data_IF_309588335070
#
_entry.id   IF_309588335070
#
_cell.length_a   1.000
_cell.length_b   1.000
_cell.length_c   1.000
_cell.angle_alpha   90.00
_cell.angle_beta   90.00
_cell.angle_gamma   90.00
#
_symmetry.space_group_name_H-M   'P 1'
#
loop_
_entity.id
_entity.type
_entity.pdbx_description
1 polymer ?
#
# COMPACT_ATOMS: atom_id res chain seq x y z
N UNK A 1 31.68 50.26 64.23
CA UNK A 1 31.61 50.13 62.54
C UNK A 1 32.16 48.72 62.26
N UNK A 2 31.15 47.85 61.91
CA UNK A 2 30.15 47.98 61.07
C UNK A 2 30.53 46.62 60.23
N UNK A 3 28.76 45.96 60.31
CA UNK A 3 28.33 44.61 59.66
C UNK A 3 29.05 44.37 58.32
N UNK A 4 29.46 43.52 57.89
CA UNK A 4 28.87 42.14 57.02
C UNK A 4 29.28 41.15 56.74
N UNK A 5 28.16 40.31 56.94
CA UNK A 5 28.47 39.09 56.32
C UNK A 5 28.39 38.73 55.19
N UNK A 6 28.92 37.74 54.10
CA UNK A 6 28.59 37.67 52.55
C UNK A 6 28.19 35.81 52.90
N UNK A 7 27.63 36.03 52.48
CA UNK A 7 26.33 34.61 52.45
C UNK A 7 26.32 34.37 50.47
N UNK A 8 25.98 32.92 50.46
CA UNK A 8 25.43 33.20 48.73
C UNK A 8 26.58 31.64 48.26
N UNK A 9 26.10 30.34 48.52
CA UNK A 9 25.11 29.68 48.53
C UNK A 9 25.68 28.86 46.27
N UNK A 10 25.57 27.46 46.83
CA UNK A 10 26.52 26.80 45.74
C UNK A 10 25.68 26.50 44.30
N UNK A 11 25.59 26.90 43.17
CA UNK A 11 24.89 26.82 41.89
C UNK A 11 24.59 25.42 41.68
N UNK A 12 23.05 25.76 41.61
CA UNK A 12 21.56 24.52 41.91
C UNK A 12 22.03 23.77 40.19
N UNK A 13 22.54 22.65 39.77
CA UNK A 13 22.26 22.24 38.45
C UNK A 13 20.28 21.58 38.17
N UNK A 14 19.57 23.27 37.35
CA UNK A 14 18.55 22.77 37.56
C UNK A 14 18.58 22.17 35.51
N UNK A 15 17.83 20.76 36.03
CA UNK A 15 17.39 19.82 35.06
C UNK A 15 16.33 20.14 34.72
N UNK A 16 16.28 20.82 33.15
CA UNK A 16 15.17 21.18 32.56
C UNK A 16 14.44 19.87 32.35
N UNK A 17 13.65 19.26 32.88
CA UNK A 17 12.42 18.08 32.56
C UNK A 17 11.64 19.24 32.09
N UNK A 18 11.84 18.99 30.62
CA UNK A 18 10.10 18.87 29.54
C UNK A 18 9.59 17.91 29.44
N UNK A 19 8.73 18.25 30.05
CA UNK A 19 7.26 17.20 30.01
C UNK A 19 6.84 17.72 28.44
N UNK A 20 6.91 16.81 27.67
CA UNK A 20 5.64 17.19 26.23
C UNK A 20 4.66 16.49 26.68
N UNK A 21 4.21 17.66 26.53
CA UNK A 21 2.70 17.22 26.29
C UNK A 21 2.09 16.71 24.78
N UNK A 22 1.95 15.42 24.95
CA UNK A 22 1.63 15.06 23.92
C UNK A 22 0.30 15.77 23.82
N UNK A 23 0.24 15.98 22.41
CA UNK A 23 -1.20 16.80 22.37
C UNK A 23 -2.53 15.28 22.30
N UNK A 24 -3.85 15.07 22.79
CA UNK A 24 -4.75 14.48 22.64
C UNK A 24 -4.96 14.21 21.43
N UNK A 25 -5.19 14.58 20.61
CA UNK A 25 -5.12 13.61 19.07
C UNK A 25 -4.69 13.05 18.86
N UNK A 26 -3.19 12.86 18.79
CA UNK A 26 -2.33 12.01 18.67
C UNK A 26 -2.28 10.56 19.50
N UNK A 27 -2.93 10.86 20.61
CA UNK A 27 -3.43 9.59 20.96
C UNK A 27 -4.61 9.07 20.93
N UNK A 28 -5.99 9.60 20.25
CA UNK A 28 -6.55 9.17 19.51
C UNK A 28 -6.28 8.29 18.59
N UNK A 29 -5.33 8.55 17.72
CA UNK A 29 -4.87 8.10 16.43
C UNK A 29 -4.06 7.01 16.36
N UNK A 30 -3.33 6.84 17.67
CA UNK A 30 -2.67 5.74 18.02
C UNK A 30 -3.65 4.73 18.22
N UNK A 31 -4.61 5.19 19.21
CA UNK A 31 -5.42 4.21 19.85
C UNK A 31 -6.10 3.45 18.67
N UNK A 32 -6.62 4.32 17.58
CA UNK A 32 -7.44 3.46 16.68
C UNK A 32 -6.39 2.47 15.43
N UNK A 33 -5.41 3.00 15.26
CA UNK A 33 -4.22 1.96 14.74
C UNK A 33 -4.16 0.87 15.38
N UNK A 34 -3.68 1.19 17.10
CA UNK A 34 -3.81 -0.19 17.42
C UNK A 34 -5.15 -1.06 17.41
N UNK A 35 -5.97 -0.03 17.42
CA UNK A 35 -7.54 -1.08 17.81
C UNK A 35 -7.85 -1.65 16.35
N UNK A 36 -7.47 -0.92 15.19
CA UNK A 36 -7.42 -2.05 13.42
C UNK A 36 -6.28 -3.04 13.70
N UNK A 37 -5.11 -3.15 13.66
CA UNK A 37 -4.40 -4.18 14.01
C UNK A 37 -4.96 -4.92 15.04
N UNK A 38 -5.13 -4.30 15.92
CA UNK A 38 -6.24 -6.44 17.14
C UNK A 38 -7.30 -6.51 16.24
N UNK A 39 -8.11 -5.83 15.44
CA UNK A 39 -9.37 -6.04 14.58
C UNK A 39 -8.54 -6.95 13.46
N UNK A 40 -7.68 -6.74 12.92
CA UNK A 40 -7.13 -7.69 11.75
C UNK A 40 -6.81 -9.14 12.34
N UNK A 41 -6.22 -9.14 13.09
CA UNK A 41 -5.95 -10.68 14.22
C UNK A 41 -6.55 -10.97 14.67
N UNK A 42 -7.53 -10.59 15.33
CA UNK A 42 -8.37 -11.36 15.72
C UNK A 42 -9.63 -11.74 14.03
N UNK A 43 -9.43 -11.08 13.56
CA UNK A 43 -10.33 -11.78 11.75
C UNK A 43 -9.54 -12.33 11.02
N UNK A 44 -8.86 -12.73 11.29
CA UNK A 44 -8.22 -13.70 10.42
C UNK A 44 -8.53 -15.41 10.48
N UNK A 45 -8.98 -15.38 9.30
CA UNK A 45 -9.41 -16.89 9.07
C UNK A 45 -8.34 -17.98 9.30
N UNK A 46 -8.85 -19.31 9.88
CA UNK A 46 -8.08 -20.06 10.34
C UNK A 46 -6.69 -20.90 9.07
N UNK A 47 -7.11 -20.45 8.07
CA UNK A 47 -6.24 -20.37 6.78
C UNK A 47 -4.96 -19.74 6.32
N UNK A 48 -5.09 -18.31 7.74
CA UNK A 48 -4.41 -17.69 7.40
C UNK A 48 -4.91 -16.35 6.57
N UNK A 49 -5.92 -16.57 5.71
CA UNK A 49 -6.42 -15.58 4.85
C UNK A 49 -7.12 -14.54 5.38
N UNK A 50 -7.81 -13.70 4.60
CA UNK A 50 -8.77 -12.64 4.89
C UNK A 50 -9.62 -12.70 4.36
N UNK A 51 -11.18 -12.17 4.47
CA UNK A 51 -12.13 -12.48 3.05
C UNK A 51 -13.10 -13.91 2.97
N UNK A 52 -13.33 -13.81 2.16
CA UNK A 52 -14.89 -14.86 1.59
C UNK A 52 -14.83 -15.29 0.19
N UNK A 53 -14.58 -16.29 -0.19
CA UNK A 53 -14.41 -16.87 -1.66
C UNK A 53 -13.71 -16.34 -2.72
N UNK A 54 -14.70 -15.56 -4.22
CA UNK A 54 -13.27 -14.58 -4.63
C UNK A 54 -12.49 -13.75 -4.20
N UNK A 55 -13.12 -13.04 -2.73
CA UNK A 55 -12.13 -11.53 -2.62
C UNK A 55 -10.94 -11.92 -1.37
N UNK A 56 -10.82 -13.48 -0.97
CA UNK A 56 -9.68 -13.83 -0.46
C UNK A 56 -8.10 -13.32 -0.57
N UNK A 57 -7.86 -13.47 -2.08
CA UNK A 57 -6.08 -12.37 -2.42
C UNK A 57 -6.28 -11.48 -2.22
N UNK A 58 -6.98 -10.73 -2.62
CA UNK A 58 -7.22 -9.11 -2.90
C UNK A 58 -7.29 -8.77 -0.73
N UNK A 59 -8.12 -9.31 -0.43
CA UNK A 59 -8.03 -8.94 1.12
C UNK A 59 -7.12 -9.31 1.98
N UNK A 60 -6.49 -10.61 1.95
CA UNK A 60 -5.65 -10.81 2.54
C UNK A 60 -4.24 -9.66 2.14
N UNK A 61 -3.56 -9.68 0.91
CA UNK A 61 -3.11 -8.76 0.15
C UNK A 61 -3.13 -7.29 0.73
N UNK A 62 -4.21 -6.87 0.95
CA UNK A 62 -4.50 -5.63 1.72
C UNK A 62 -4.17 -5.32 3.44
N UNK A 63 -5.13 -6.45 3.72
CA UNK A 63 -4.41 -6.50 5.00
C UNK A 63 -2.79 -6.86 4.72
N UNK A 64 -2.12 -7.37 4.88
CA UNK A 64 -0.75 -7.67 4.73
C UNK A 64 -0.08 -6.05 4.62
N UNK A 65 -0.92 -5.51 3.42
CA UNK A 65 0.28 -4.12 3.25
C UNK A 65 -0.41 -3.17 4.55
N UNK A 66 -1.74 -3.18 4.78
CA UNK A 66 -2.03 -2.87 6.19
C UNK A 66 -1.33 -2.69 7.48
N UNK A 67 -0.93 -4.58 7.55
CA UNK A 67 -0.08 -4.94 8.73
C UNK A 67 1.65 -4.03 8.94
N UNK A 68 2.02 -4.21 7.29
CA UNK A 68 3.38 -3.45 6.80
C UNK A 68 3.23 -2.16 7.38
N UNK A 69 2.41 -1.19 6.88
CA UNK A 69 2.37 0.49 6.94
C UNK A 69 2.23 0.81 8.85
N UNK A 70 2.07 -0.09 8.74
CA UNK A 70 1.42 -0.07 10.45
C UNK A 70 2.46 -0.47 11.59
N UNK A 71 3.44 -1.15 11.00
CA UNK A 71 4.66 -1.77 11.59
C UNK A 71 4.69 -3.45 12.45
N UNK A 72 3.39 -3.72 11.81
CA UNK A 72 2.88 -5.24 12.59
C UNK A 72 3.36 -6.01 11.94
N UNK A 73 4.56 -5.62 11.03
CA UNK A 73 4.82 -7.28 9.97
C UNK A 73 5.66 -8.16 10.35
N UNK A 74 5.12 -8.13 11.79
CA UNK A 74 5.56 -9.41 12.38
C UNK A 74 5.09 -10.39 13.16
N UNK A 75 5.70 -11.45 13.42
CA UNK A 75 4.54 -12.80 14.32
C UNK A 75 4.14 -13.85 13.53
N UNK A 76 3.36 -14.44 14.28
CA UNK A 76 2.84 -15.74 13.65
C UNK A 76 1.68 -15.48 12.81
N UNK A 77 0.92 -14.58 13.39
CA UNK A 77 0.10 -13.83 12.18
C UNK A 77 0.36 -13.42 10.81
N UNK A 78 0.68 -12.34 10.72
CA UNK A 78 1.39 -12.20 9.60
C UNK A 78 1.95 -13.06 8.78
N UNK A 79 3.05 -13.36 9.37
CA UNK A 79 3.86 -15.25 8.73
C UNK A 79 2.77 -15.91 8.43
N UNK A 80 1.87 -16.83 8.62
CA UNK A 80 0.46 -17.14 8.52
C UNK A 80 -0.26 -16.54 7.27
N UNK A 81 -0.40 -15.14 6.97
CA UNK A 81 -0.73 -14.75 6.02
C UNK A 81 0.26 -14.68 4.77
N UNK A 82 1.37 -14.29 4.88
CA UNK A 82 2.39 -14.64 3.90
C UNK A 82 2.46 -15.61 3.40
N UNK A 83 2.00 -17.07 4.22
CA UNK A 83 2.31 -18.14 3.42
C UNK A 83 1.07 -18.44 2.75
N UNK A 84 -0.05 -17.78 3.20
CA UNK A 84 -1.09 -18.53 2.49
C UNK A 84 -0.95 -17.41 1.41
N UNK A 85 -0.51 -16.28 0.96
CA UNK A 85 -1.20 -15.53 -0.02
C UNK A 85 0.27 -15.67 -0.90
N UNK A 86 1.56 -16.35 -0.62
CA UNK A 86 2.25 -17.04 -1.45
C UNK A 86 1.57 -18.02 -2.32
N UNK A 87 1.41 -18.97 -1.55
CA UNK A 87 0.54 -20.52 -2.32
C UNK A 87 -1.28 -19.68 -3.19
N UNK A 88 -1.32 -18.91 -2.67
CA UNK A 88 -3.11 -18.30 -3.27
C UNK A 88 -2.63 -18.35 -5.18
N UNK A 89 -3.60 -19.27 -5.34
CA UNK A 89 -4.03 -18.85 -7.04
C UNK A 89 -4.28 -17.69 -7.34
N UNK A 90 -3.71 -16.53 -7.84
CA UNK A 90 -4.14 -15.46 -8.76
C UNK A 90 -4.86 -15.37 -9.80
N UNK A 91 -6.26 -15.19 -9.97
CA UNK A 91 -7.06 -15.85 -11.10
C UNK A 91 -7.05 -14.51 -12.28
N UNK A 92 -7.22 -13.42 -11.89
CA UNK A 92 -7.33 -11.93 -12.49
C UNK A 92 -6.11 -11.24 -11.81
N UNK A 93 -5.86 -9.54 -13.00
CA UNK A 93 -4.82 -9.03 -12.74
C UNK A 93 -4.67 -8.10 -11.71
N UNK A 94 -6.17 -7.97 -11.30
CA UNK A 94 -6.09 -7.12 -10.02
C UNK A 94 -5.77 -7.37 -8.56
N UNK A 95 -5.66 -9.35 -8.52
CA UNK A 95 -5.50 -9.96 -7.38
C UNK A 95 -4.12 -10.26 -7.63
N UNK A 96 -3.32 -10.84 -8.89
CA UNK A 96 -2.23 -10.88 -9.02
C UNK A 96 -1.45 -9.49 -9.00
N UNK A 97 -1.61 -8.35 -9.64
CA UNK A 97 -1.00 -7.16 -9.03
C UNK A 97 -1.02 -7.03 -7.23
N UNK A 98 -2.13 -7.08 -6.74
CA UNK A 98 -2.18 -6.81 -5.07
C UNK A 98 -1.04 -8.04 -4.57
N UNK A 99 -1.21 -9.59 -4.94
CA UNK A 99 -0.60 -10.14 -4.42
C UNK A 99 1.15 -9.99 -4.38
N UNK A 100 1.36 -9.60 -5.74
CA UNK A 100 2.94 -9.16 -5.94
C UNK A 100 3.45 -8.14 -5.08
N UNK A 101 2.66 -6.91 -5.04
CA UNK A 101 3.13 -5.97 -4.12
C UNK A 101 2.60 -6.00 -2.67
N UNK A 102 2.38 -6.56 -2.44
CA UNK A 102 2.10 -7.11 -0.78
C UNK A 102 3.27 -8.40 -0.55
N UNK A 103 3.60 -9.19 -1.37
CA UNK A 103 5.17 -9.79 -1.16
C UNK A 103 6.24 -9.71 -0.95
N UNK A 104 6.34 -8.55 -2.36
CA UNK A 104 7.69 -7.56 -2.13
C UNK A 104 7.44 -6.79 -1.30
N UNK A 105 6.32 -6.03 -1.04
CA UNK A 105 6.75 -5.03 0.23
C UNK A 105 7.23 -6.12 1.61
N UNK A 106 7.09 -7.26 1.98
CA UNK A 106 7.25 -8.15 2.83
C UNK A 106 8.94 -8.86 2.61
N UNK A 107 9.45 -8.54 1.51
CA UNK A 107 10.82 -9.01 0.94
C UNK A 107 11.04 -9.94 0.31
N UNK A 108 9.71 -10.69 -0.33
CA UNK A 108 9.72 -12.15 -1.06
C UNK A 108 10.26 -11.53 -2.30
N UNK A 109 11.30 -12.31 -2.70
CA UNK A 109 11.12 -12.22 -4.31
C UNK A 109 9.62 -12.72 -5.54
N UNK A 110 9.75 -12.02 -6.04
CA UNK A 110 7.94 -12.32 -6.74
C UNK A 110 8.76 -12.90 -8.38
N UNK A 111 9.71 -12.43 -8.35
CA UNK A 111 10.55 -12.66 -9.86
C UNK A 111 11.02 -14.26 -10.06
N UNK A 112 11.04 -14.34 -8.47
CA UNK A 112 11.84 -15.70 -8.05
C UNK A 112 11.09 -16.59 -8.59
N UNK A 113 9.71 -16.30 -7.57
CA UNK A 113 8.45 -16.87 -7.82
C UNK A 113 7.87 -16.87 -9.03
N UNK A 114 8.05 -16.30 -10.13
CA UNK A 114 7.58 -16.10 -11.43
C UNK A 114 6.39 -15.59 -11.52
N UNK A 115 5.94 -14.67 -10.78
CA UNK A 115 4.56 -13.99 -10.47
C UNK A 115 5.09 -12.54 -11.47
N UNK A 116 5.73 -12.29 -12.27
CA UNK A 116 6.08 -10.80 -12.81
C UNK A 116 5.64 -11.83 -14.33
N UNK A 117 6.58 -12.96 -14.87
CA UNK A 117 6.37 -13.42 -15.90
C UNK A 117 4.71 -13.83 -16.06
N UNK A 118 3.64 -14.61 -15.34
CA UNK A 118 2.39 -14.69 -15.48
C UNK A 118 1.67 -13.79 -14.91
N UNK A 119 2.27 -11.93 -14.84
CA UNK A 119 1.61 -11.12 -15.59
C UNK A 119 1.70 -10.36 -16.63
N UNK A 120 2.85 -10.34 -17.01
CA UNK A 120 3.66 -10.37 -18.44
C UNK A 120 3.21 -11.31 -19.39
N UNK A 121 2.26 -12.44 -19.04
CA UNK A 121 1.84 -13.44 -20.46
C UNK A 121 0.25 -12.69 -20.15
N UNK A 122 -0.29 -11.73 -19.03
CA UNK A 122 -1.82 -11.47 -19.29
C UNK A 122 -2.17 -10.08 -19.91
N UNK A 123 -0.78 -9.62 -20.52
CA UNK A 123 -1.20 -8.44 -21.72
C UNK A 123 -2.03 -9.05 -22.94
N UNK A 124 -2.76 -7.96 -22.62
CA UNK A 124 -3.40 -7.96 -24.52
C UNK A 124 -2.48 -7.48 -25.72
N UNK A 125 -2.92 -7.43 -26.71
CA UNK A 125 -2.24 -6.43 -27.76
C UNK A 125 -1.85 -5.53 -27.84
N UNK A 126 -2.92 -4.42 -27.05
CA UNK A 126 -2.45 -3.26 -26.66
C UNK A 126 -1.43 -3.00 -25.80
N UNK A 127 -0.19 -3.72 -25.15
CA UNK A 127 0.73 -3.84 -24.71
C UNK A 127 0.28 -3.38 -23.29
N UNK A 128 -1.33 -3.53 -22.62
CA UNK A 128 -1.75 -3.12 -21.59
C UNK A 128 -2.40 -4.57 -21.12
N UNK A 129 -3.45 -4.27 -19.56
CA UNK A 129 -3.74 -5.27 -18.91
C UNK A 129 -5.04 -4.81 -18.98
N UNK A 130 -6.38 -6.00 -18.88
CA UNK A 130 -7.63 -5.68 -18.81
C UNK A 130 -7.71 -7.08 -17.22
N UNK A 131 -9.53 -6.77 -16.88
CA UNK A 131 -9.27 -7.96 -16.03
C UNK A 131 -9.04 -9.63 -16.07
N UNK A 132 -8.95 -9.88 -16.97
CA UNK A 132 -8.43 -11.15 -17.67
C UNK A 132 -7.53 -10.54 -18.63
N UNK A 133 -7.19 -11.75 -18.77
CA UNK A 133 -6.02 -12.32 -19.89
C UNK A 133 -6.59 -12.35 -21.11
N UNK A 134 -5.78 -11.46 -22.05
CA UNK A 134 -6.31 -10.75 -22.90
C UNK A 134 -7.73 -9.91 -23.41
N UNK A 135 -8.13 -9.52 -22.07
CA UNK A 135 -8.83 -8.70 -22.18
C UNK A 135 -9.02 -7.54 -22.78
N UNK A 136 -9.73 -6.34 -23.22
CA UNK A 136 -9.46 -4.68 -23.15
C UNK A 136 -9.28 -3.91 -22.33
N UNK A 137 -8.04 -3.29 -22.37
CA UNK A 137 -7.21 -2.29 -21.54
C UNK A 137 -8.33 -1.65 -20.28
N UNK A 138 -7.97 -2.11 -19.45
CA UNK A 138 -8.64 -1.64 -18.23
C UNK A 138 -7.65 -0.49 -17.28
N UNK A 139 -8.64 0.74 -16.99
CA UNK A 139 -8.15 1.65 -16.25
C UNK A 139 -7.30 1.17 -15.32
N UNK A 140 -8.03 0.48 -14.01
CA UNK A 140 -7.85 0.15 -13.07
C UNK A 140 -6.71 -0.32 -13.17
N UNK A 141 -6.70 -2.01 -14.02
CA UNK A 141 -5.94 -3.09 -14.41
C UNK A 141 -4.38 -2.80 -14.68
N UNK A 142 -4.20 -2.04 -15.47
CA UNK A 142 -3.32 -1.80 -16.58
C UNK A 142 -1.95 -0.72 -15.55
N UNK A 143 -3.11 -0.23 -14.45
CA UNK A 143 -2.19 1.18 -13.34
C UNK A 143 -1.77 -0.21 -12.19
N UNK A 144 -2.69 -0.92 -11.75
CA UNK A 144 -2.00 -2.01 -11.00
C UNK A 144 -0.93 -2.73 -11.29
N UNK A 145 -1.09 -3.22 -12.30
CA UNK A 145 0.07 -4.32 -12.89
C UNK A 145 1.46 -3.49 -13.12
N UNK A 146 1.32 -2.39 -13.49
CA UNK A 146 2.49 -1.32 -13.69
C UNK A 146 3.03 -1.38 -12.59
N UNK A 147 2.02 -0.93 -11.47
CA UNK A 147 2.79 -0.40 -10.02
C UNK A 147 3.32 -1.95 -9.59
N UNK A 148 3.16 -3.14 -9.83
CA UNK A 148 3.40 -4.19 -9.79
C UNK A 148 4.64 -4.71 -10.00
N UNK A 149 4.62 -4.27 -10.84
CA UNK A 149 5.74 -4.60 -11.88
C UNK A 149 7.48 -3.45 -11.60
N UNK A 150 7.04 -2.69 -11.20
CA UNK A 150 7.99 -1.35 -10.84
C UNK A 150 8.13 -1.35 -9.22
N UNK A 151 7.33 -2.51 -8.37
CA UNK A 151 7.78 -2.99 -6.80
C UNK A 151 8.51 -4.08 -6.66
N UNK A 152 8.22 -4.82 -7.84
CA UNK A 152 9.56 -5.87 -7.64
C UNK A 152 11.00 -5.62 -8.48
N UNK A 153 11.01 -4.30 -8.73
CA UNK A 153 12.26 -3.85 -9.58
C UNK A 153 12.61 -4.53 -10.51
N UNK A 154 11.33 -5.11 -11.00
CA UNK A 154 11.33 -5.83 -12.96
C UNK A 154 11.56 -4.47 -14.10
N UNK A 155 12.62 -4.49 -14.74
CA UNK A 155 12.67 -3.21 -15.86
C UNK A 155 11.63 -3.54 -16.74
N UNK A 156 10.70 -2.91 -17.30
CA UNK A 156 9.63 -2.83 -18.58
C UNK A 156 10.09 -1.95 -19.61
N UNK A 157 10.28 -2.48 -20.22
CA UNK A 157 10.64 -2.05 -21.94
C UNK A 157 9.29 -0.87 -22.46
N UNK A 158 7.98 -1.43 -21.80
CA UNK A 158 6.78 -0.46 -23.11
C UNK A 158 6.75 0.69 -22.33
N UNK A 159 7.37 1.10 -21.20
CA UNK A 159 6.71 2.08 -20.15
C UNK A 159 6.05 3.34 -21.07
N UNK A 160 6.65 3.77 -22.52
CA UNK A 160 6.26 4.50 -22.75
C UNK A 160 4.59 4.56 -23.56
N UNK A 161 4.73 3.22 -24.26
CA UNK A 161 3.06 3.15 -25.19
C UNK A 161 2.12 2.60 -23.94
N UNK A 162 2.70 2.74 -23.02
CA UNK A 162 1.81 1.62 -21.74
C UNK A 162 0.87 3.49 -21.48
N UNK A 163 2.07 4.15 -21.06
CA UNK A 163 1.50 5.47 -20.22
C UNK A 163 0.83 6.19 -21.14
N UNK A 164 0.91 5.82 -22.43
CA UNK A 164 -0.13 6.58 -23.84
C UNK A 164 -1.15 5.63 -23.70
N UNK A 165 -1.40 4.49 -23.33
CA UNK A 165 -2.85 4.32 -23.74
C UNK A 165 -3.70 4.69 -22.40
N UNK A 166 -2.73 4.61 -21.52
CA UNK A 166 -3.46 5.45 -19.56
C UNK A 166 -4.21 6.77 -19.76
N UNK A 167 -3.13 7.36 -20.45
CA UNK A 167 -3.45 9.09 -20.88
C UNK A 167 -4.93 9.04 -21.88
N UNK A 168 -4.82 7.71 -23.01
CA UNK A 168 -5.64 7.63 -23.84
C UNK A 168 -7.31 7.82 -23.14
N UNK A 169 -7.24 6.62 -22.37
CA UNK A 169 -8.36 5.43 -21.81
C UNK A 169 -8.97 6.85 -20.49
N UNK A 170 -8.07 7.86 -20.10
CA UNK A 170 -8.55 9.06 -19.17
C UNK A 170 -9.42 9.99 -19.74
N UNK A 171 -8.67 10.37 -21.76
CA UNK A 171 -9.37 11.04 -22.11
C UNK A 171 -10.38 10.65 -22.86
N UNK A 172 -11.14 9.65 -23.14
CA UNK A 172 -12.29 8.67 -23.08
C UNK A 172 -13.21 9.28 -22.51
N UNK A 173 -13.27 9.14 -21.26
CA UNK A 173 -13.81 9.43 -20.24
C UNK A 173 -14.85 10.30 -20.11
N UNK A 174 -14.23 11.80 -20.41
CA UNK A 174 -14.65 13.14 -20.28
C UNK A 174 -15.81 13.28 -21.63
N UNK A 175 -16.98 12.66 -21.77
CA UNK A 175 -17.67 13.27 -23.03
C UNK A 175 -18.73 13.96 -22.31
N UNK A 176 -18.12 15.67 -22.16
CA UNK A 176 -19.38 16.26 -21.36
C UNK A 176 -18.82 18.14 -21.19
N UNK A 177 -17.17 17.94 -21.68
CA UNK A 177 -17.11 19.59 -21.66
C UNK A 177 -17.07 19.98 -22.99
N UNK A 178 -17.69 20.27 -23.70
CA UNK A 178 -18.17 20.93 -24.81
C UNK A 178 -19.29 22.09 -24.61
N UNK A 179 -18.74 22.67 -23.30
CA UNK A 179 -19.96 23.79 -23.27
C UNK A 179 -19.20 24.70 -24.52
N UNK A 180 -19.89 25.04 -25.47
CA UNK A 180 -19.14 26.33 -25.74
C UNK A 180 -19.20 27.67 -25.34
N UNK A 181 -18.62 28.25 -25.34
CA UNK A 181 -18.96 29.80 -24.60
C UNK A 181 -19.03 30.52 -26.00
N UNK A 182 -20.18 31.29 -26.40
CA UNK A 182 -20.56 31.71 -27.40
C UNK A 182 -19.73 33.49 -27.03
N UNK A 183 -18.94 33.58 -28.05
CA UNK A 183 -18.19 35.11 -27.92
C UNK A 183 -19.48 36.08 -27.92
N UNK A 184 -19.80 36.87 -26.73
CA UNK A 184 -20.70 37.93 -26.73
C UNK A 184 -19.43 38.99 -27.14
N UNK A 185 -20.33 39.50 -28.47
CA UNK A 185 -19.87 41.21 -29.44
C UNK A 185 -21.22 41.90 -28.50
#
# INVERSE_FOLDING_TARGET
MSFRKITQLPALFVTLMFIGVVPAAWADMEQDRAEGIAWLFLHQNGDGSWGAGGSKVAATAEALAALCNSGADRGFLYSRALSWLANARADNVDTLARKISALEAAGIDTVALGLIDDLLARRNDQKGWGAFDSYGSGFPDTALALSAINSAGAGYSDLVITLNLIRSSQAVRLPGSTSRIPALY
#
